data_IF_412614843321
#
_entry.id   IF_412614843321
#
_cell.length_a   1.000
_cell.length_b   1.000
_cell.length_c   1.000
_cell.angle_alpha   90.00
_cell.angle_beta   90.00
_cell.angle_gamma   90.00
#
_symmetry.space_group_name_H-M   'P 1'
#
loop_
_entity.id
_entity.type
_entity.pdbx_description
1 polymer ?
#
# COMPACT_ATOMS: atom_id res chain seq x y z
N UNK A 1 14.25 3.36 31.64
CA UNK A 1 13.75 1.93 31.53
C UNK A 1 13.65 1.64 29.34
N UNK A 2 14.26 1.05 28.98
CA UNK A 2 14.70 1.10 27.75
C UNK A 2 13.52 -0.23 27.20
N UNK A 3 12.40 0.21 26.76
CA UNK A 3 11.13 -0.91 26.45
C UNK A 3 12.17 -1.99 25.03
N UNK A 4 12.30 -2.88 25.81
CA UNK A 4 12.40 -4.16 24.75
C UNK A 4 11.65 -3.69 23.00
N UNK A 5 12.25 -3.16 22.07
CA UNK A 5 11.23 -3.70 21.08
C UNK A 5 11.13 -4.98 20.67
N UNK A 6 11.13 -5.81 21.23
CA UNK A 6 11.71 -7.52 21.16
C UNK A 6 9.74 -7.50 20.08
N UNK A 7 10.79 -7.54 18.62
CA UNK A 7 9.71 -8.65 18.14
C UNK A 7 8.74 -7.98 17.23
N UNK A 8 8.37 -6.72 16.49
CA UNK A 8 7.26 -6.48 16.16
C UNK A 8 7.27 -7.09 14.37
N UNK A 9 6.53 -7.89 14.14
CA UNK A 9 7.03 -8.67 13.08
C UNK A 9 6.47 -7.39 12.03
N UNK A 10 7.38 -7.72 10.67
CA UNK A 10 7.15 -6.77 10.07
C UNK A 10 5.84 -6.80 9.10
N UNK A 11 5.09 -6.04 8.61
CA UNK A 11 3.61 -6.03 7.99
C UNK A 11 4.21 -5.21 6.60
N UNK A 12 4.03 -6.09 5.49
CA UNK A 12 4.39 -5.89 4.38
C UNK A 12 2.58 -5.78 3.80
N UNK A 13 2.54 -4.44 3.29
CA UNK A 13 1.07 -4.15 2.73
C UNK A 13 1.35 -3.84 1.38
N UNK A 14 0.51 -4.16 0.54
CA UNK A 14 0.46 -3.65 -0.69
C UNK A 14 -1.03 -3.80 -1.92
N UNK A 15 -1.11 -3.01 -2.98
CA UNK A 15 -1.81 -3.40 -3.54
C UNK A 15 -0.97 -3.58 -5.16
N UNK A 16 -2.17 -4.27 -5.93
CA UNK A 16 -2.20 -4.13 -7.85
C UNK A 16 -3.41 -3.69 -8.14
N UNK A 17 -2.84 -2.18 -8.85
CA UNK A 17 -4.01 -1.80 -9.21
C UNK A 17 -3.68 -1.36 -10.80
N UNK A 18 -5.02 -1.52 -11.16
CA UNK A 18 -5.44 -1.67 -12.72
C UNK A 18 -6.21 -0.81 -12.70
N UNK A 19 -6.33 -0.46 -14.70
CA UNK A 19 -7.45 0.30 -14.78
C UNK A 19 -9.09 0.02 -14.27
N UNK A 20 -9.29 -1.26 -14.39
CA UNK A 20 -10.36 -1.94 -14.16
C UNK A 20 -10.22 -3.09 -12.47
N UNK A 21 -9.36 -2.90 -11.80
CA UNK A 21 -9.19 -4.08 -10.66
C UNK A 21 -8.24 -3.21 -9.85
N UNK A 22 -8.52 -3.53 -8.03
CA UNK A 22 -7.59 -3.00 -7.35
C UNK A 22 -7.85 -4.36 -6.55
N UNK A 23 -6.41 -4.82 -6.48
CA UNK A 23 -6.42 -6.21 -5.49
C UNK A 23 -5.40 -5.64 -4.20
N UNK A 24 -5.90 -6.30 -2.96
CA UNK A 24 -4.86 -5.81 -2.12
C UNK A 24 -4.61 -6.98 -1.14
N UNK A 25 -3.15 -6.97 -0.81
CA UNK A 25 -1.97 -8.24 -0.07
C UNK A 25 -1.35 -7.19 1.14
N UNK A 26 -1.42 -8.52 2.10
CA UNK A 26 -0.53 -8.26 3.41
C UNK A 26 -0.55 -9.77 3.38
N UNK A 27 1.19 -9.42 3.70
CA UNK A 27 2.43 -10.35 3.17
C UNK A 27 2.36 -11.36 2.44
N UNK A 28 2.25 -10.66 1.01
CA UNK A 28 2.25 -11.47 -0.32
C UNK A 28 1.06 -12.28 -0.24
N UNK A 29 0.01 -12.46 0.40
CA UNK A 29 -1.38 -13.13 0.19
C UNK A 29 -2.54 -11.49 0.02
N UNK A 30 -3.42 -12.60 -1.53
CA UNK A 30 -4.31 -11.85 -1.38
C UNK A 30 -5.45 -11.88 -0.47
N UNK A 31 -5.68 -10.45 0.30
CA UNK A 31 -7.06 -10.77 0.98
C UNK A 31 -8.36 -10.59 0.28
N UNK A 32 -8.02 -9.06 -0.61
CA UNK A 32 -9.33 -8.55 -1.34
C UNK A 32 -9.20 -8.27 -2.69
N UNK A 33 -10.02 -8.42 -3.39
CA UNK A 33 -10.05 -7.75 -4.94
C UNK A 33 -11.95 -7.26 -5.00
N UNK A 34 -11.45 -6.15 -5.91
CA UNK A 34 -12.45 -5.14 -6.26
C UNK A 34 -12.64 -4.89 -7.41
N UNK A 35 -13.49 -5.05 -8.33
CA UNK A 35 -13.61 -4.82 -9.74
C UNK A 35 -14.68 -3.60 -10.12
N UNK A 36 -14.26 -2.99 -10.70
CA UNK A 36 -15.68 -1.89 -10.99
C UNK A 36 -15.70 -1.71 -11.99
N UNK A 37 -16.85 -1.29 -12.39
CA UNK A 37 -17.96 -1.10 -13.72
C UNK A 37 -17.48 -0.42 -14.42
N UNK A 38 -16.26 0.86 -14.42
CA UNK A 38 -15.94 2.05 -14.86
C UNK A 38 -14.52 2.18 -14.44
N UNK A 39 -13.69 3.11 -15.07
CA UNK A 39 -11.96 3.24 -14.22
C UNK A 39 -12.25 3.85 -13.22
N UNK A 40 -11.32 3.07 -11.77
CA UNK A 40 -10.96 3.16 -10.95
C UNK A 40 -10.21 4.76 -10.64
N UNK A 41 -9.11 5.28 -11.88
CA UNK A 41 -8.89 6.13 -11.95
C UNK A 41 -7.35 6.46 -12.82
N UNK A 42 -7.79 7.39 -14.20
CA UNK A 42 -6.77 6.76 -15.23
C UNK A 42 -5.60 8.40 -14.87
N UNK A 43 -5.95 8.88 -13.60
CA UNK A 43 -4.99 9.96 -13.35
C UNK A 43 -4.01 9.70 -12.83
N UNK A 44 -2.76 10.13 -12.70
CA UNK A 44 -1.28 9.59 -12.42
C UNK A 44 -1.25 10.16 -10.58
N UNK A 45 -1.30 9.20 -9.27
CA UNK A 45 -1.28 9.55 -8.18
C UNK A 45 -0.03 9.50 -7.65
N UNK A 46 -0.21 10.55 -6.71
CA UNK A 46 1.11 10.65 -5.45
C UNK A 46 0.87 9.57 -4.39
N UNK A 47 2.23 8.80 -4.22
CA UNK A 47 2.17 7.78 -3.18
C UNK A 47 2.34 8.79 -1.57
N UNK A 48 1.68 8.83 -0.97
CA UNK A 48 1.43 9.62 0.52
C UNK A 48 1.92 8.72 1.79
N UNK A 49 3.04 8.60 2.45
CA UNK A 49 2.69 8.51 4.00
C UNK A 49 2.36 8.67 5.15
N UNK A 50 2.00 9.21 5.93
CA UNK A 50 1.38 10.12 6.61
C UNK A 50 0.77 9.62 7.93
N UNK A 51 0.41 10.43 9.03
CA UNK A 51 -0.28 9.82 10.02
C UNK A 51 -1.24 10.83 10.64
N UNK A 52 -2.59 10.81 10.09
CA UNK A 52 -3.63 11.37 10.18
C UNK A 52 -4.90 10.92 11.40
N UNK A 53 -5.21 11.94 12.06
CA UNK A 53 -6.14 11.97 13.15
C UNK A 53 -7.77 12.15 12.25
N UNK A 54 -8.37 10.55 12.09
CA UNK A 54 -9.38 11.19 11.37
C UNK A 54 -10.29 11.46 12.55
N UNK A 55 -11.33 12.71 12.23
CA UNK A 55 -12.32 13.20 13.12
C UNK A 55 -13.42 11.85 13.54
N UNK A 56 -13.52 10.70 12.91
CA UNK A 56 -14.63 10.04 13.68
C UNK A 56 -13.77 8.80 14.61
N UNK A 57 -12.65 9.14 14.50
CA UNK A 57 -11.72 8.06 15.26
C UNK A 57 -11.67 8.32 17.07
N UNK A 58 -12.49 9.09 17.21
CA UNK A 58 -12.02 10.10 18.83
C UNK A 58 -10.99 10.61 19.19
N UNK A 59 -10.93 12.00 19.37
CA UNK A 59 -9.71 12.32 20.41
C UNK A 59 -9.20 10.99 21.38
N UNK A 60 -7.83 10.57 21.87
CA UNK A 60 -7.31 10.04 22.50
C UNK A 60 -7.45 11.06 24.10
N UNK A 61 -8.37 10.38 24.99
CA UNK A 61 -9.07 10.79 26.31
C UNK A 61 -7.75 11.27 26.94
N UNK A 62 -7.32 12.46 27.21
CA UNK A 62 -6.82 12.83 27.58
C UNK A 62 -6.71 13.45 29.25
N UNK A 63 -7.15 12.14 30.12
CA UNK A 63 -7.04 12.33 31.11
C UNK A 63 -5.51 11.89 32.14
N UNK A 64 -4.63 11.71 30.98
CA UNK A 64 -3.05 11.32 31.42
C UNK A 64 -2.39 12.97 30.77
N UNK A 65 -1.98 13.98 30.98
CA UNK A 65 -1.59 14.83 30.61
C UNK A 65 0.40 14.23 30.29
N UNK A 66 0.43 13.50 29.31
CA UNK A 66 1.65 12.62 28.89
C UNK A 66 1.42 13.00 27.37
N UNK A 67 2.53 13.69 26.53
CA UNK A 67 3.67 13.79 25.59
C UNK A 67 2.75 12.40 24.42
N UNK A 68 2.39 12.44 23.77
CA UNK A 68 2.18 11.81 21.84
C UNK A 68 2.32 10.64 22.37
N UNK A 69 1.17 9.95 22.76
CA UNK A 69 1.54 8.42 23.12
C UNK A 69 1.40 7.37 22.10
N UNK A 70 1.32 7.93 20.52
CA UNK A 70 1.08 6.76 19.39
C UNK A 70 2.65 7.01 19.33
N UNK A 71 3.19 5.71 19.44
CA UNK A 71 4.83 5.82 19.05
C UNK A 71 5.31 5.75 17.38
N UNK A 72 6.21 5.65 17.19
CA UNK A 72 6.88 5.53 15.95
C UNK A 72 6.11 5.04 14.78
N UNK A 73 5.64 5.04 13.88
CA UNK A 73 5.39 5.11 12.35
C UNK A 73 6.43 4.73 11.78
N UNK A 74 7.34 2.99 11.93
CA UNK A 74 8.37 3.01 11.18
C UNK A 74 7.95 2.55 9.73
N UNK A 75 8.23 3.02 8.65
CA UNK A 75 8.12 2.02 7.69
C UNK A 75 9.72 2.14 7.14
N UNK A 76 9.93 0.92 6.61
CA UNK A 76 11.45 0.45 6.50
C UNK A 76 11.49 0.57 5.14
N UNK A 77 10.91 0.43 3.85
CA UNK A 77 10.75 1.10 2.05
C UNK A 77 9.28 0.49 1.55
N UNK A 78 9.85 1.30 0.26
CA UNK A 78 8.81 1.40 -0.46
C UNK A 78 9.22 0.87 -1.74
N UNK A 79 8.33 0.26 -2.08
CA UNK A 79 9.02 -0.28 -3.36
C UNK A 79 7.42 -0.23 -4.67
N UNK A 80 7.74 0.35 -6.37
CA UNK A 80 6.32 0.62 -7.13
C UNK A 80 6.87 -0.56 -8.11
N UNK A 81 5.92 -0.98 -8.71
CA UNK A 81 6.62 -1.91 -10.01
C UNK A 81 5.68 -0.98 -11.05
N UNK A 82 5.55 -1.45 -12.50
CA UNK A 82 4.84 -1.32 -13.61
C UNK A 82 5.11 -2.61 -14.39
N UNK A 83 3.59 -3.34 -14.58
CA UNK A 83 3.34 -4.03 -15.62
C UNK A 83 3.61 -3.60 -16.83
N UNK A 84 5.11 -3.97 -17.52
CA UNK A 84 5.56 -4.31 -18.70
C UNK A 84 5.14 -5.38 -19.47
N UNK A 85 4.26 -5.44 -20.62
CA UNK A 85 4.11 -6.80 -21.51
C UNK A 85 5.15 -7.21 -21.98
N UNK A 86 6.07 -7.91 -21.67
CA UNK A 86 7.07 -8.70 -22.52
C UNK A 86 6.64 -8.69 -23.67
N UNK A 87 7.46 -8.12 -24.31
CA UNK A 87 7.93 -8.42 -25.67
C UNK A 87 8.27 -9.75 -26.04
N UNK A 88 6.96 -10.43 -26.26
CA UNK A 88 7.47 -11.77 -27.05
C UNK A 88 7.45 -11.34 -28.84
N UNK A 89 8.53 -11.61 -29.32
CA UNK A 89 8.82 -11.32 -30.43
C UNK A 89 7.89 -11.99 -31.30
N UNK A 90 7.15 -11.25 -32.26
CA UNK A 90 6.47 -11.43 -33.36
C UNK A 90 8.07 -11.40 -34.43
N UNK A 91 8.65 -12.44 -34.39
CA UNK A 91 9.16 -13.09 -35.75
C UNK A 91 7.77 -13.11 -36.79
N UNK A 92 7.95 -11.96 -37.23
CA UNK A 92 7.39 -11.73 -38.38
C UNK A 92 8.15 -12.03 -39.75
N UNK A 93 7.57 -13.42 -39.81
CA UNK A 93 8.43 -14.11 -41.08
C UNK A 93 7.54 -13.60 -42.40
N UNK A 94 8.03 -12.43 -42.90
CA UNK A 94 7.57 -12.59 -44.30
C UNK A 94 8.94 -12.87 -44.93
N UNK A 95 8.01 -13.54 -45.99
CA UNK A 95 8.05 -13.48 -47.35
C UNK A 95 9.62 -13.98 -47.60
N UNK A 96 9.95 -14.83 -49.15
CA UNK A 96 9.32 -15.54 -49.94
C UNK A 96 9.29 -16.64 -50.18
#
# INVERSE_FOLDING_TARGET
MCTNLSQQELIKIGFLWTTTHLHWYINDVEIRKVQHNGEFCDLGMNIQLDREYLSWFGLPNDEQGGTDTFGDFVVHYVRTWNIVASHVGEETSQQD
#
